data_IF_505167725422
#
_entry.id   IF_505167725422
#
_cell.length_a   1.000
_cell.length_b   1.000
_cell.length_c   1.000
_cell.angle_alpha   90.00
_cell.angle_beta   90.00
_cell.angle_gamma   90.00
#
_symmetry.space_group_name_H-M   'P 1'
#
loop_
_entity.id
_entity.type
_entity.pdbx_description
1 polymer ?
#
# COMPACT_ATOMS: atom_id res chain seq x y z
N UNK A 1 65.93 6.96 12.72
CA UNK A 1 65.62 6.46 14.31
C UNK A 1 64.54 5.98 14.32
N UNK A 2 64.08 4.73 15.25
CA UNK A 2 62.48 4.03 14.83
C UNK A 2 61.24 4.25 15.04
N UNK A 3 60.21 3.87 14.45
CA UNK A 3 59.23 2.90 14.67
C UNK A 3 58.02 3.31 15.49
N UNK A 4 56.87 2.56 15.12
CA UNK A 4 55.47 2.66 15.29
C UNK A 4 54.12 3.74 15.78
N UNK A 5 53.22 2.94 14.55
CA UNK A 5 51.92 3.73 15.11
C UNK A 5 51.27 2.68 16.13
N UNK A 6 50.23 3.45 16.67
CA UNK A 6 49.10 2.66 17.07
C UNK A 6 47.56 3.08 16.30
N UNK A 7 47.06 2.04 16.11
CA UNK A 7 45.70 2.59 15.27
C UNK A 7 44.23 2.74 16.46
N UNK A 8 43.74 3.71 15.89
CA UNK A 8 42.79 4.15 17.10
C UNK A 8 41.20 4.08 16.06
N UNK A 9 40.97 3.18 16.43
CA UNK A 9 39.14 1.68 16.16
C UNK A 9 38.24 2.98 15.23
N UNK A 10 37.79 2.21 14.35
CA UNK A 10 36.40 2.38 13.89
C UNK A 10 36.07 1.70 15.16
N UNK A 11 35.00 2.72 15.43
CA UNK A 11 33.70 2.80 16.38
C UNK A 11 32.60 3.11 15.11
N UNK A 12 32.19 1.33 14.89
CA UNK A 12 31.39 0.75 14.83
C UNK A 12 29.51 2.35 14.84
N UNK A 13 29.03 2.96 13.83
CA UNK A 13 28.33 3.36 14.14
C UNK A 13 27.64 2.27 14.07
N UNK A 14 26.74 0.74 14.47
CA UNK A 14 25.86 0.19 14.93
C UNK A 14 25.20 0.31 15.33
N UNK A 15 24.74 1.79 15.14
CA UNK A 15 22.85 2.50 15.87
C UNK A 15 22.07 1.24 14.88
N UNK A 16 21.25 0.31 15.91
CA UNK A 16 20.54 -0.52 15.04
C UNK A 16 19.41 0.53 14.45
N UNK A 17 19.03 0.65 13.07
CA UNK A 17 18.23 1.52 12.72
C UNK A 17 16.92 0.01 12.92
N UNK A 18 16.61 0.27 14.10
CA UNK A 18 14.98 -0.36 14.38
C UNK A 18 14.32 0.33 13.50
N UNK A 19 14.16 -0.21 12.51
CA UNK A 19 13.15 0.49 11.36
C UNK A 19 11.79 0.86 12.15
N UNK A 20 11.36 2.26 12.78
CA UNK A 20 9.88 2.09 13.00
C UNK A 20 9.39 1.96 11.73
N UNK A 21 8.29 0.63 12.00
CA UNK A 21 7.81 0.23 11.01
C UNK A 21 6.79 1.45 10.41
N UNK A 22 6.89 1.84 8.63
CA UNK A 22 6.74 2.87 7.77
C UNK A 22 5.20 2.58 7.74
N UNK A 23 4.05 2.69 9.38
CA UNK A 23 3.02 2.67 9.53
C UNK A 23 2.08 4.03 9.17
N UNK A 24 3.08 5.29 8.79
CA UNK A 24 2.73 5.97 8.31
C UNK A 24 3.12 6.89 7.21
N UNK A 25 3.25 5.97 6.60
CA UNK A 25 3.68 6.48 4.44
C UNK A 25 2.62 5.89 4.41
N UNK A 26 1.32 7.20 3.86
CA UNK A 26 0.50 7.40 3.12
C UNK A 26 0.50 6.19 2.04
N UNK A 27 1.82 6.42 1.23
CA UNK A 27 1.91 5.62 0.13
C UNK A 27 1.43 3.83 0.41
N UNK A 28 2.01 3.77 1.61
CA UNK A 28 1.41 2.24 1.90
C UNK A 28 -0.54 1.94 2.49
N UNK A 29 -0.98 2.76 2.32
CA UNK A 29 -2.31 2.29 1.87
C UNK A 29 -3.07 2.45 0.94
N UNK A 30 -4.22 1.78 0.50
CA UNK A 30 -4.86 0.70 -0.87
C UNK A 30 -5.54 2.05 -1.26
N UNK A 31 -5.07 2.42 -2.68
CA UNK A 31 -5.31 3.39 -3.43
C UNK A 31 -6.10 3.45 -4.74
N UNK A 32 -7.07 3.72 -5.11
CA UNK A 32 -7.39 3.28 -6.71
C UNK A 32 -6.15 3.88 -7.73
N UNK A 33 -5.81 3.37 -8.42
CA UNK A 33 -4.39 3.43 -9.47
C UNK A 33 -4.92 4.67 -10.66
N UNK A 34 -6.24 4.22 -11.04
CA UNK A 34 -7.15 4.87 -11.84
C UNK A 34 -8.41 5.70 -11.47
N UNK A 35 -8.90 6.66 -11.92
CA UNK A 35 -10.35 6.99 -11.74
C UNK A 35 -11.48 5.78 -11.79
N UNK A 36 -12.58 5.51 -11.51
CA UNK A 36 -13.63 4.49 -11.93
C UNK A 36 -14.05 4.66 -13.02
N UNK A 37 -14.59 4.35 -14.25
CA UNK A 37 -14.84 4.58 -15.50
C UNK A 37 -16.53 4.97 -14.79
N UNK A 38 -17.92 5.88 -15.39
CA UNK A 38 -18.69 6.09 -15.83
C UNK A 38 -19.49 5.16 -17.24
N UNK A 39 -20.10 4.22 -16.50
CA UNK A 39 -20.33 3.50 -17.65
C UNK A 39 -22.18 3.37 -17.44
N UNK A 40 -23.00 2.88 -18.38
CA UNK A 40 -24.04 3.63 -18.71
C UNK A 40 -24.62 1.91 -19.43
N UNK A 41 -25.38 0.94 -18.96
CA UNK A 41 -25.99 -0.09 -19.20
C UNK A 41 -27.15 -0.03 -19.57
N UNK A 42 -27.81 -0.76 -20.62
CA UNK A 42 -29.28 -1.16 -20.65
C UNK A 42 -29.81 -1.91 -19.65
N UNK A 43 -30.85 -1.64 -19.10
CA UNK A 43 -31.42 -2.57 -18.25
C UNK A 43 -31.57 -3.94 -18.80
N UNK A 44 -31.77 -4.42 -17.91
CA UNK A 44 -31.51 -6.41 -17.68
C UNK A 44 -30.20 -6.81 -18.16
N UNK A 45 -29.06 -6.14 -17.75
CA UNK A 45 -27.56 -6.49 -18.33
C UNK A 45 -27.05 -6.53 -17.13
N UNK A 46 -25.86 -7.11 -17.02
CA UNK A 46 -24.89 -6.79 -15.52
C UNK A 46 -24.20 -5.72 -16.01
N UNK A 47 -24.01 -4.84 -15.18
CA UNK A 47 -23.22 -3.51 -14.94
C UNK A 47 -22.05 -4.18 -13.84
N UNK A 48 -20.73 -4.42 -14.92
CA UNK A 48 -19.89 -4.92 -14.50
C UNK A 48 -18.91 -3.49 -14.22
N UNK A 49 -18.61 -3.02 -12.95
CA UNK A 49 -17.28 -1.99 -12.46
C UNK A 49 -16.11 -2.46 -12.63
N UNK A 50 -15.14 -2.00 -13.29
CA UNK A 50 -13.80 -2.84 -12.96
C UNK A 50 -12.89 -1.35 -12.05
N UNK A 51 -12.31 -2.60 -11.72
CA UNK A 51 -11.63 -0.88 -10.74
C UNK A 51 -10.19 -1.44 -10.27
N UNK A 52 -9.15 -0.99 -10.13
CA UNK A 52 -7.59 -1.02 -10.12
C UNK A 52 -7.32 -0.30 -9.07
N UNK A 53 -6.77 -1.35 -7.39
CA UNK A 53 -6.39 -0.55 -6.34
C UNK A 53 -4.65 -1.10 -6.42
N UNK A 54 -4.00 -0.17 -6.22
CA UNK A 54 -2.74 0.11 -5.99
C UNK A 54 -2.50 -0.21 -4.55
N UNK A 55 -1.42 -0.96 -4.06
CA UNK A 55 -0.80 -0.94 -2.70
C UNK A 55 -1.99 -1.87 -1.81
N UNK A 56 -2.35 -2.90 -2.71
CA UNK A 56 -3.54 -3.10 -1.80
C UNK A 56 -3.01 -4.50 -0.74
N UNK A 57 -1.85 -5.29 -1.25
CA UNK A 57 -0.90 -5.79 0.18
C UNK A 57 -2.14 -6.99 0.76
N UNK A 58 -2.27 -6.78 2.12
CA UNK A 58 -2.82 -7.73 2.95
C UNK A 58 -4.76 -7.08 3.28
N UNK A 59 -5.07 -5.93 2.53
CA UNK A 59 -6.44 -5.44 2.40
C UNK A 59 -7.15 -6.10 1.75
N UNK A 60 -8.47 -6.64 2.24
CA UNK A 60 -9.25 -7.44 1.58
C UNK A 60 -10.53 -6.18 0.58
N UNK A 61 -10.23 -6.63 -0.79
CA UNK A 61 -11.49 -5.58 -1.47
C UNK A 61 -13.08 -5.98 -1.04
N UNK A 62 -13.56 -4.98 -0.92
CA UNK A 62 -15.24 -4.87 -0.59
C UNK A 62 -16.34 -4.57 -1.59
N UNK A 63 -17.11 -5.07 -2.51
CA UNK A 63 -18.06 -4.50 -3.50
C UNK A 63 -19.36 -4.16 -2.27
N UNK A 64 -19.67 -3.42 -2.68
CA UNK A 64 -21.17 -2.61 -2.39
C UNK A 64 -22.32 -2.75 -3.55
N UNK A 65 -22.81 -3.81 -4.25
CA UNK A 65 -23.73 -4.30 -4.85
C UNK A 65 -24.93 -3.72 -4.25
N UNK A 66 -25.46 -2.54 -4.65
CA UNK A 66 -26.97 -1.91 -4.60
C UNK A 66 -27.85 -2.81 -4.76
N UNK A 67 -28.06 -4.22 -5.35
CA UNK A 67 -29.12 -5.15 -5.73
C UNK A 67 -29.72 -5.70 -5.10
N UNK A 68 -29.03 -5.93 -3.82
CA UNK A 68 -30.23 -6.26 -2.20
C UNK A 68 -30.52 -5.14 -1.10
N UNK A 69 -31.03 -4.09 -1.49
CA UNK A 69 -32.40 -3.39 -0.78
C UNK A 69 -33.64 -4.33 -1.15
N UNK A 70 -33.70 -5.46 -1.83
CA UNK A 70 -35.05 -5.86 -1.78
C UNK A 70 -36.24 -5.16 -0.78
N UNK A 71 -37.13 -4.36 -1.18
CA UNK A 71 -38.50 -4.38 -0.31
C UNK A 71 -39.41 -5.24 -0.19
N UNK A 72 -39.12 -6.13 0.18
CA UNK A 72 -40.31 -6.99 0.79
C UNK A 72 -40.39 -6.76 2.17
#
# INVERSE_FOLDING_TARGET
>A
MPILTPPSKQAKQTRAHESVPDFDNEANFPRFAEPIPNITVTIGRDALLACVVENLKGYKTASADDDDVGWI
#
